data_IF_141136836219
#
_entry.id   IF_141136836219
#
_cell.length_a   1.000
_cell.length_b   1.000
_cell.length_c   1.000
_cell.angle_alpha   90.00
_cell.angle_beta   90.00
_cell.angle_gamma   90.00
#
_symmetry.space_group_name_H-M   'P 1'
#
loop_
_entity.id
_entity.type
_entity.pdbx_description
1 polymer ?
#
# COMPACT_ATOMS: atom_id res chain seq x y z
N UNK A 1 21.72 -3.78 6.98
CA UNK A 1 20.99 -4.37 5.32
C UNK A 1 19.91 -3.64 4.81
N UNK A 2 19.68 -2.45 3.87
CA UNK A 2 18.77 -1.92 3.18
C UNK A 2 18.28 -2.47 2.19
N UNK A 3 17.02 -3.76 2.69
CA UNK A 3 15.77 -4.27 1.99
C UNK A 3 14.82 -3.14 1.72
N UNK A 4 14.80 -3.34 0.44
CA UNK A 4 12.99 -2.91 0.02
C UNK A 4 12.06 -4.31 -0.53
N UNK A 5 10.81 -3.60 0.04
CA UNK A 5 9.79 -5.09 -0.06
C UNK A 5 9.57 -5.16 -1.86
N UNK A 6 9.06 -3.95 -2.00
CA UNK A 6 8.76 -3.84 -3.44
C UNK A 6 7.27 -4.67 -4.17
N UNK A 7 6.70 -5.50 -2.97
CA UNK A 7 5.41 -5.48 -3.71
C UNK A 7 4.42 -5.80 -2.12
N UNK A 8 4.25 -4.34 -1.06
CA UNK A 8 3.36 -4.30 -0.55
C UNK A 8 2.19 -3.85 -0.74
N UNK A 9 1.01 -4.90 0.02
CA UNK A 9 -0.41 -4.52 -0.78
C UNK A 9 -0.82 -5.75 -0.04
N UNK A 10 -2.20 -5.43 0.28
CA UNK A 10 -2.98 -5.92 1.78
C UNK A 10 -2.73 -7.70 1.57
N UNK A 11 -2.49 -8.56 -0.01
CA UNK A 11 -2.47 -9.68 0.22
C UNK A 11 -1.35 -10.30 1.08
N UNK A 12 -0.17 -9.11 0.93
CA UNK A 12 0.71 -10.06 1.80
C UNK A 12 0.87 -8.94 3.16
N UNK A 13 -0.34 -8.41 3.56
CA UNK A 13 -0.13 -8.16 5.19
C UNK A 13 -1.04 -9.33 6.28
N UNK A 14 -0.38 -9.71 6.89
CA UNK A 14 -1.21 -10.93 7.02
C UNK A 14 -1.23 -10.38 8.87
N UNK A 15 -3.01 -10.64 9.59
CA UNK A 15 -2.90 -10.16 10.52
C UNK A 15 -3.61 -10.89 11.67
N UNK A 16 -2.49 -11.26 12.51
CA UNK A 16 -2.71 -12.19 13.60
C UNK A 16 -4.03 -11.89 14.77
N UNK A 17 -3.88 -13.28 15.73
CA UNK A 17 -5.08 -13.14 16.41
C UNK A 17 -4.89 -12.24 17.27
N UNK A 18 -3.92 -11.65 17.79
CA UNK A 18 -3.55 -10.65 19.03
C UNK A 18 -3.61 -9.26 17.98
N UNK A 19 -4.11 -8.97 17.10
CA UNK A 19 -4.04 -8.01 16.36
C UNK A 19 -2.67 -7.53 15.42
N UNK A 20 -1.95 -8.52 15.22
CA UNK A 20 -0.48 -7.60 14.74
C UNK A 20 -0.21 -8.00 13.67
N UNK A 21 0.32 -7.08 12.85
CA UNK A 21 0.08 -6.90 11.50
C UNK A 21 1.88 -7.80 11.13
N UNK A 22 1.65 -8.61 10.23
CA UNK A 22 2.82 -9.73 9.86
C UNK A 22 3.17 -8.76 8.12
N UNK A 23 4.17 -8.22 7.70
CA UNK A 23 4.14 -8.54 6.32
C UNK A 23 5.06 -9.89 5.71
N UNK A 24 4.66 -9.99 4.98
CA UNK A 24 5.13 -11.73 4.17
C UNK A 24 4.78 -11.73 3.00
N UNK A 25 5.84 -12.70 2.15
CA UNK A 25 6.17 -12.24 1.07
C UNK A 25 6.88 -11.99 0.47
N UNK A 26 8.39 -11.97 0.70
CA UNK A 26 9.16 -11.25 0.67
C UNK A 26 9.85 -11.46 -0.77
N UNK A 27 9.42 -12.29 -1.84
CA UNK A 27 9.76 -12.96 -3.31
C UNK A 27 10.25 -11.51 -3.96
N UNK A 28 9.65 -10.39 -3.94
CA UNK A 28 10.07 -9.25 -4.59
C UNK A 28 11.29 -8.34 -3.97
N UNK A 29 11.42 -8.96 -2.93
CA UNK A 29 12.61 -8.08 -2.03
C UNK A 29 13.57 -7.76 -2.64
N UNK A 30 14.53 -6.65 -2.44
CA UNK A 30 16.08 -6.33 -3.00
C UNK A 30 16.73 -5.52 -2.08
N UNK A 31 17.98 -6.00 -2.69
CA UNK A 31 18.64 -4.64 -1.54
C UNK A 31 19.23 -3.27 -2.37
N UNK A 32 19.21 -2.51 -1.68
CA UNK A 32 19.18 -1.29 -2.59
C UNK A 32 21.00 -1.52 -3.10
N UNK A 33 21.75 -1.99 -2.62
CA UNK A 33 23.14 -1.76 -3.19
C UNK A 33 23.74 -2.20 -3.80
N UNK A 34 22.96 -3.18 -4.54
CA UNK A 34 23.14 -4.34 -5.96
C UNK A 34 23.40 -3.42 -7.15
N UNK A 35 24.69 -2.56 -7.17
CA UNK A 35 25.14 -2.14 -8.31
C UNK A 35 25.24 -2.86 -9.60
N UNK A 36 24.50 -3.87 -9.66
CA UNK A 36 24.73 -5.11 -11.07
C UNK A 36 23.37 -4.90 -11.61
N UNK A 37 23.69 -4.57 -12.78
CA UNK A 37 22.69 -4.00 -14.09
C UNK A 37 21.98 -5.20 -14.27
N UNK A 38 21.72 -6.64 -13.35
CA UNK A 38 20.57 -7.05 -14.70
C UNK A 38 19.17 -6.35 -13.75
N UNK A 39 18.43 -5.89 -14.44
CA UNK A 39 17.20 -5.34 -14.46
C UNK A 39 16.14 -6.28 -14.40
N UNK A 40 15.60 -7.32 -14.09
CA UNK A 40 14.87 -7.67 -13.89
C UNK A 40 13.59 -7.16 -13.44
N UNK A 41 12.76 -6.54 -14.21
CA UNK A 41 11.33 -5.70 -13.38
C UNK A 41 10.92 -6.39 -12.97
N UNK A 42 11.03 -5.46 -11.55
CA UNK A 42 9.84 -6.18 -10.73
C UNK A 42 8.40 -6.21 -11.03
N UNK A 43 7.96 -7.44 -10.58
CA UNK A 43 6.99 -7.64 -11.00
C UNK A 43 5.85 -7.10 -9.63
N UNK A 44 4.96 -5.98 -10.12
CA UNK A 44 4.70 -4.89 -9.13
C UNK A 44 2.90 -5.06 -9.45
N UNK A 45 2.07 -5.02 -7.95
CA UNK A 45 0.75 -4.83 -8.31
C UNK A 45 0.21 -3.52 -8.54
N UNK A 46 -0.72 -4.02 -9.81
CA UNK A 46 -1.09 -2.46 -10.01
C UNK A 46 -2.09 -2.05 -8.57
N UNK A 47 -1.95 -0.26 -8.85
CA UNK A 47 -2.75 0.47 -7.94
C UNK A 47 -1.39 0.59 -6.61
N UNK A 48 -0.88 -0.39 -6.10
CA UNK A 48 0.05 -0.26 -4.93
C UNK A 48 1.33 0.16 -5.50
N UNK A 49 2.03 0.19 -6.66
CA UNK A 49 3.16 0.56 -7.11
C UNK A 49 3.45 1.89 -7.12
N UNK A 50 4.54 2.31 -6.29
CA UNK A 50 4.82 3.42 -7.16
C UNK A 50 5.10 4.06 -8.12
N UNK A 51 5.17 5.24 -8.59
CA UNK A 51 5.56 5.94 -9.95
C UNK A 51 6.70 5.54 -10.48
N UNK A 52 7.89 6.08 -9.40
CA UNK A 52 9.01 4.97 -9.95
C UNK A 52 9.47 3.65 -10.68
N UNK A 53 8.29 3.13 -9.78
CA UNK A 53 8.63 0.95 -10.42
C UNK A 53 8.09 0.81 -11.67
N UNK A 54 7.14 2.30 -12.81
CA UNK A 54 7.11 2.20 -13.66
C UNK A 54 8.41 2.45 -14.93
N UNK A 55 9.43 3.25 -14.33
CA UNK A 55 10.59 3.75 -14.80
C UNK A 55 11.77 3.34 -14.84
N UNK A 56 12.35 2.65 -15.85
CA UNK A 56 13.92 1.93 -15.91
C UNK A 56 14.96 3.05 -15.34
N UNK A 57 14.89 4.11 -14.92
CA UNK A 57 15.95 5.08 -14.53
C UNK A 57 15.49 6.05 -13.39
N UNK A 58 14.55 5.25 -12.70
CA UNK A 58 14.17 5.85 -11.55
C UNK A 58 14.91 5.40 -9.91
N UNK A 59 15.19 5.65 -9.30
CA UNK A 59 16.02 5.18 -8.12
C UNK A 59 14.82 4.85 -6.92
N UNK A 60 15.01 3.94 -6.97
CA UNK A 60 14.18 3.21 -5.79
C UNK A 60 15.02 3.38 -4.39
N UNK A 61 13.75 3.34 -3.03
CA UNK A 61 13.89 3.44 -1.46
C UNK A 61 12.92 3.27 -0.65
N UNK A 62 13.30 3.56 0.62
CA UNK A 62 12.12 3.54 1.19
C UNK A 62 10.91 4.08 1.31
N UNK A 63 11.00 4.91 0.39
CA UNK A 63 9.56 5.99 -0.06
C UNK A 63 8.94 5.27 -0.91
N UNK A 64 9.33 4.12 -1.63
CA UNK A 64 8.84 3.34 -2.82
C UNK A 64 8.11 2.20 -1.74
N UNK A 65 8.04 1.91 -0.93
CA UNK A 65 7.57 0.98 0.08
C UNK A 65 6.26 1.84 0.62
N UNK A 66 6.95 3.12 1.50
CA UNK A 66 6.07 3.58 2.09
C UNK A 66 4.65 4.20 0.92
N UNK A 67 4.85 4.40 -0.61
CA UNK A 67 3.73 4.68 -0.86
C UNK A 67 2.81 3.57 -1.22
N UNK A 68 3.63 2.13 -1.18
CA UNK A 68 2.78 0.63 -0.98
C UNK A 68 2.06 1.16 0.19
N UNK A 69 2.65 1.45 1.27
CA UNK A 69 2.25 1.32 2.70
C UNK A 69 0.57 2.50 2.86
N UNK A 70 0.79 3.30 2.31
CA UNK A 70 -0.19 4.44 1.80
C UNK A 70 -1.24 4.23 0.84
N UNK A 71 -1.20 3.89 -0.08
CA UNK A 71 -2.16 2.78 -1.22
C UNK A 71 -2.96 1.34 -0.57
N UNK A 72 -2.30 1.16 0.63
CA UNK A 72 -2.75 -0.14 1.48
C UNK A 72 -3.83 0.22 2.13
N UNK A 73 -3.42 1.32 3.06
CA UNK A 73 -3.89 2.37 3.97
C UNK A 73 -5.69 3.15 3.52
N UNK A 74 -4.95 3.57 2.10
CA UNK A 74 -6.05 4.00 1.77
C UNK A 74 -7.23 3.06 0.38
N UNK A 75 -6.69 1.96 0.69
CA UNK A 75 -7.82 0.88 0.16
C UNK A 75 -8.32 0.26 1.31
N UNK A 76 -8.03 0.64 2.09
CA UNK A 76 -8.80 -0.19 3.85
C UNK A 76 -9.65 0.92 3.95
N UNK A 77 -9.67 1.96 3.49
CA UNK A 77 -10.67 3.60 3.64
C UNK A 77 -11.88 3.37 3.04
N UNK A 78 -11.38 3.71 1.67
CA UNK A 78 -12.21 3.13 0.05
C UNK A 78 -13.12 1.79 0.36
N UNK A 79 -11.87 1.34 0.28
CA UNK A 79 -13.23 -0.52 -0.10
C UNK A 79 -12.50 -1.11 -0.77
N UNK A 80 -11.33 -0.07 -2.27
CA UNK A 80 -10.76 -0.35 -3.03
C UNK A 80 -9.74 -0.06 -3.44
N UNK A 81 -8.75 -0.29 -4.42
CA UNK A 81 -7.70 -0.16 -4.66
C UNK A 81 -7.36 1.28 -5.23
N UNK A 82 -6.34 2.41 -5.17
CA UNK A 82 -6.14 3.32 -6.02
C UNK A 82 -5.83 3.20 -7.58
N UNK A 83 -6.09 4.26 -8.32
CA UNK A 83 -5.71 4.03 -9.96
C UNK A 83 -4.42 3.93 -9.43
N UNK A 84 -3.42 3.14 -10.88
CA UNK A 84 -2.55 2.96 -10.61
C UNK A 84 -1.47 4.63 -11.48
N UNK A 85 -0.33 4.76 -11.05
CA UNK A 85 0.61 5.57 -10.68
C UNK A 85 0.32 6.26 -11.71
N UNK A 86 0.59 5.35 -13.57
CA UNK A 86 0.21 6.00 -14.46
C UNK A 86 -0.73 6.92 -14.72
N UNK A 87 -2.04 6.13 -14.48
CA UNK A 87 -3.12 7.03 -14.25
C UNK A 87 -3.33 8.04 -13.59
N UNK A 88 -3.27 7.86 -12.28
CA UNK A 88 -2.70 9.39 -11.52
C UNK A 88 -1.76 10.78 -11.98
N UNK A 89 -0.32 10.15 -12.99
CA UNK A 89 0.11 11.17 -13.16
C UNK A 89 -1.03 11.96 -14.01
N UNK A 90 -1.84 11.39 -15.25
CA UNK A 90 -2.56 12.01 -15.84
C UNK A 90 -3.57 12.80 -14.95
N UNK A 91 -4.06 12.56 -14.04
CA UNK A 91 -5.37 12.55 -13.17
C UNK A 91 -5.23 12.38 -11.83
N UNK A 92 -4.91 12.99 -11.36
CA UNK A 92 -4.59 12.88 -9.80
C UNK A 92 -6.16 13.17 -8.93
N UNK A 93 -6.60 11.91 -8.43
CA UNK A 93 -7.99 12.34 -7.35
C UNK A 93 -7.75 11.99 -5.91
N UNK A 94 -6.72 11.66 -5.73
CA UNK A 94 -6.12 10.80 -4.03
C UNK A 94 -6.74 12.17 -3.16
N UNK A 95 -6.69 13.20 -3.34
CA UNK A 95 -6.66 14.00 -2.19
C UNK A 95 -8.18 14.77 -1.99
N UNK A 96 -8.64 14.40 -3.55
CA UNK A 96 -10.31 14.45 -3.60
C UNK A 96 -11.06 13.83 -2.92
N UNK A 97 -10.93 12.49 -3.08
CA UNK A 97 -11.01 11.08 -2.50
C UNK A 97 -11.04 11.10 -1.07
N UNK A 98 -9.88 11.06 -0.38
CA UNK A 98 -9.50 11.52 0.84
C UNK A 98 -10.23 12.87 1.59
N UNK A 99 -10.53 13.91 0.90
CA UNK A 99 -10.94 14.97 1.92
C UNK A 99 -12.74 14.44 2.00
N UNK A 100 -13.11 13.70 1.25
CA UNK A 100 -14.56 12.87 1.25
C UNK A 100 -14.97 11.99 2.79
N UNK A 101 -13.50 11.65 3.18
CA UNK A 101 -13.36 10.70 4.53
C UNK A 101 -12.96 11.45 5.82
N UNK A 102 -12.89 12.53 5.42
CA UNK A 102 -13.07 13.90 6.96
C UNK A 102 -14.26 13.67 7.33
N UNK A 103 -13.81 12.95 8.79
CA UNK A 103 -15.06 13.13 10.20
C UNK A 103 -15.28 11.71 9.87
N UNK A 104 -14.83 10.77 8.95
CA UNK A 104 -14.77 9.21 9.36
C UNK A 104 -13.71 8.44 9.70
N UNK A 105 -12.83 9.09 9.32
CA UNK A 105 -11.17 8.97 10.17
C UNK A 105 -10.89 10.59 10.46
N UNK A 106 -9.64 10.26 11.50
CA UNK A 106 -9.22 11.52 11.54
C UNK A 106 -8.32 12.00 10.65
N UNK A 107 -8.40 13.74 10.71
CA UNK A 107 -7.44 14.13 9.80
C UNK A 107 -5.57 13.77 9.33
N UNK A 108 -5.39 13.84 10.68
CA UNK A 108 -4.43 13.12 10.95
C UNK A 108 -3.50 11.64 9.80
N UNK A 109 -4.57 11.08 9.65
CA UNK A 109 -4.13 9.77 9.17
C UNK A 109 -5.00 10.07 7.76
N UNK A 110 -5.70 10.95 7.22
CA UNK A 110 -5.87 11.55 5.94
C UNK A 110 -4.60 12.34 5.54
N UNK A 111 -4.05 13.43 6.15
CA UNK A 111 -3.07 14.03 5.54
C UNK A 111 -1.48 12.71 5.83
N UNK A 112 -1.33 11.42 6.59
CA UNK A 112 -0.48 11.00 6.33
C UNK A 112 -0.74 9.85 5.52
N UNK A 113 -1.70 9.31 4.94
CA UNK A 113 -1.93 9.03 3.63
C UNK A 113 -1.89 9.51 2.47
N UNK A 114 -2.08 10.79 2.46
CA UNK A 114 -2.21 11.42 0.99
C UNK A 114 -0.20 11.81 1.53
N UNK A 115 -0.11 12.28 2.22
CA UNK A 115 2.13 12.61 2.41
C UNK A 115 2.64 11.32 1.86
N UNK A 116 1.97 10.18 2.23
CA UNK A 116 2.95 8.95 1.29
C UNK A 116 2.35 8.32 0.20
N UNK A 117 1.38 8.54 -0.46
CA UNK A 117 1.08 8.68 -2.05
C UNK A 117 1.11 9.68 -2.86
N UNK A 118 2.07 10.97 -2.66
CA UNK A 118 2.79 11.73 -3.10
C UNK A 118 3.37 10.96 -4.78
N UNK A 119 2.76 11.52 -6.05
CA UNK A 119 3.29 11.24 -6.94
C UNK A 119 5.38 11.50 -7.15
N UNK A 120 5.38 12.26 -6.67
CA UNK A 120 6.95 12.96 -6.57
C UNK A 120 7.73 11.99 -5.19
N UNK A 121 8.44 11.33 -5.12
CA UNK A 121 9.38 10.69 -4.56
C UNK A 121 10.09 11.42 -3.22
N UNK A 122 10.58 12.44 -3.54
CA UNK A 122 10.79 13.55 -2.85
C UNK A 122 10.05 13.67 -1.48
N UNK A 123 8.46 13.79 -2.56
CA UNK A 123 7.80 14.62 -1.45
C UNK A 123 7.06 13.86 -0.12
N UNK A 124 7.64 12.52 0.10
CA UNK A 124 7.00 11.47 1.01
C UNK A 124 8.07 11.31 1.78
N UNK A 125 7.77 10.82 3.41
CA UNK A 125 8.17 10.01 4.33
C UNK A 125 9.66 9.33 3.27
N UNK A 126 10.56 10.26 3.77
CA UNK A 126 12.20 9.43 3.29
C UNK A 126 12.69 8.42 4.41
N UNK A 127 11.97 7.96 5.81
CA UNK A 127 12.27 6.82 5.87
C UNK A 127 10.73 6.54 6.86
N UNK A 128 10.53 4.52 7.16
CA UNK A 128 9.57 4.39 7.91
C UNK A 128 9.63 4.91 9.46
N UNK A 129 10.70 5.39 9.73
CA UNK A 129 10.46 6.16 11.36
C UNK A 129 10.21 7.45 10.89
N UNK A 130 9.97 8.12 9.77
CA UNK A 130 9.89 9.77 9.78
C UNK A 130 7.73 9.34 10.11
N UNK A 131 7.86 8.24 8.99
CA UNK A 131 6.11 7.90 8.86
C UNK A 131 5.36 7.46 10.30
N UNK A 132 6.12 6.54 11.00
CA UNK A 132 5.84 5.92 12.33
C UNK A 132 5.56 7.33 13.36
N UNK A 133 6.65 8.29 13.33
CA UNK A 133 6.52 9.55 14.03
C UNK A 133 5.43 10.56 13.82
N UNK A 134 5.26 10.51 12.18
CA UNK A 134 3.64 11.16 12.21
C UNK A 134 2.58 10.52 12.50
N UNK A 135 2.40 9.26 12.60
CA UNK A 135 1.16 8.61 12.87
C UNK A 135 1.27 8.26 14.46
N UNK A 136 2.40 8.56 15.36
CA UNK A 136 2.47 8.34 16.84
C UNK A 136 1.93 10.11 17.47
N UNK A 137 1.79 11.03 16.32
CA UNK A 137 1.33 12.22 17.39
C UNK A 137 -0.22 12.28 17.09
N UNK A 138 -0.93 11.13 16.55
CA UNK A 138 -2.31 11.18 16.92
C UNK A 138 -2.64 10.47 18.32
N UNK A 139 -1.76 9.98 19.16
CA UNK A 139 -2.10 9.33 19.99
C UNK A 139 -2.25 10.32 21.05
N UNK A 140 -2.27 11.21 20.92
CA UNK A 140 -2.67 12.13 22.01
C UNK A 140 -3.68 12.78 21.77
N UNK A 141 -4.53 12.58 20.79
CA UNK A 141 -6.32 13.26 20.74
C UNK A 141 -7.02 12.18 20.38
N UNK A 142 -7.99 12.06 20.99
CA UNK A 142 -8.88 10.92 21.98
C UNK A 142 -9.33 10.45 20.62
N UNK A 143 -9.16 9.37 20.65
CA UNK A 143 -9.97 7.86 19.36
C UNK A 143 -11.26 7.96 20.09
N UNK A 144 -12.41 9.18 19.24
CA UNK A 144 -13.81 9.26 19.76
C UNK A 144 -14.52 7.64 18.80
N UNK A 145 -14.77 6.76 19.43
CA UNK A 145 -16.29 5.78 19.41
C UNK A 145 -15.92 5.30 18.07
N UNK A 146 -14.99 4.69 17.40
CA UNK A 146 -15.45 3.50 16.93
C UNK A 146 -13.74 2.56 16.43
N UNK A 147 -13.36 1.56 16.81
CA UNK A 147 -12.66 0.50 16.78
C UNK A 147 -12.13 0.83 15.54
N UNK A 148 -11.64 0.88 14.99
CA UNK A 148 -10.66 1.47 13.68
C UNK A 148 -9.98 0.34 13.34
N UNK A 149 -9.97 -0.69 14.34
CA UNK A 149 -9.19 -2.00 13.94
C UNK A 149 -10.14 -3.27 13.60
N UNK A 150 -11.71 -3.01 13.85
CA UNK A 150 -12.47 -4.10 13.62
C UNK A 150 -13.60 -3.89 11.90
N UNK A 151 -13.21 -2.64 11.60
CA UNK A 151 -13.63 -2.06 10.41
C UNK A 151 -12.52 -2.23 9.23
N UNK A 152 -11.58 -2.18 9.57
CA UNK A 152 -10.00 -2.50 8.88
C UNK A 152 -10.35 -3.52 9.00
N UNK A 153 -9.83 -4.76 9.47
CA UNK A 153 -10.23 -6.32 9.78
C UNK A 153 -11.51 -6.78 8.64
N UNK A 154 -12.60 -6.16 8.60
CA UNK A 154 -13.52 -6.43 8.04
C UNK A 154 -13.41 -6.01 6.79
N UNK A 155 -12.81 -5.04 6.14
CA UNK A 155 -12.07 -4.14 5.04
C UNK A 155 -10.85 -5.41 4.18
N UNK A 156 -9.79 -5.69 5.23
CA UNK A 156 -9.00 -6.58 5.01
C UNK A 156 -9.72 -8.03 4.16
N UNK A 157 -10.85 -8.45 5.80
CA UNK A 157 -10.85 -9.72 4.78
C UNK A 157 -11.08 -9.92 3.75
N UNK A 158 -12.28 -8.89 3.33
CA UNK A 158 -12.83 -8.87 2.04
C UNK A 158 -11.92 -8.71 1.03
N UNK A 159 -11.07 -8.20 1.14
CA UNK A 159 -10.32 -7.40 -0.03
C UNK A 159 -9.71 -9.08 -0.71
N UNK A 160 -8.53 -9.88 0.89
CA UNK A 160 -7.99 -10.90 0.58
C UNK A 160 -9.47 -12.01 0.10
N UNK A 161 -10.39 -11.87 0.53
CA UNK A 161 -11.38 -13.02 -0.06
C UNK A 161 -11.41 -12.79 -1.63
N UNK A 162 -11.54 -11.60 -1.89
CA UNK A 162 -12.08 -11.34 -2.95
C UNK A 162 -11.18 -11.76 -4.33
N UNK A 163 -9.77 -11.27 -3.86
CA UNK A 163 -8.32 -11.38 -4.26
C UNK A 163 -8.39 -12.80 -4.77
N UNK A 164 -8.11 -14.30 -3.27
CA UNK A 164 -8.14 -15.54 -3.43
C UNK A 164 -9.45 -16.13 -4.34
N UNK A 165 -10.48 -15.17 -4.84
CA UNK A 165 -11.72 -15.44 -5.60
C UNK A 165 -11.18 -15.33 -6.74
N UNK A 166 -10.58 -14.58 -7.34
CA UNK A 166 -10.26 -14.02 -8.68
C UNK A 166 -9.35 -15.08 -8.79
N UNK A 167 -8.24 -15.36 -7.94
CA UNK A 167 -7.28 -16.01 -8.34
C UNK A 167 -7.49 -17.57 -8.36
N UNK A 168 -8.43 -18.06 -8.10
CA UNK A 168 -8.86 -19.50 -7.95
C UNK A 168 -10.41 -19.60 -9.08
N UNK A 169 -10.66 -18.59 -9.15
CA UNK A 169 -11.32 -18.72 -10.54
C UNK A 169 -11.07 -18.64 -11.95
N UNK A 170 -9.77 -18.19 -12.19
CA UNK A 170 -8.63 -17.69 -13.38
C UNK A 170 -8.32 -19.37 -13.41
N UNK A 171 -8.03 -20.28 -12.17
CA UNK A 171 -7.79 -21.58 -12.27
C UNK A 171 -8.65 -22.86 -12.86
N UNK A 172 -9.69 -22.67 -12.64
CA UNK A 172 -11.22 -23.71 -12.67
C UNK A 172 -11.66 -23.01 -14.57
N UNK A 173 -11.31 -22.07 -14.47
CA UNK A 173 -11.39 -21.98 -15.98
C UNK A 173 -10.50 -23.07 -17.41
N UNK A 174 -9.28 -23.39 -16.94
CA UNK A 174 -8.71 -24.06 -18.42
C UNK A 174 -8.42 -25.37 -18.33
N UNK A 175 -10.14 -26.35 -17.71
CA UNK A 175 -9.63 -28.14 -17.53
C UNK A 175 -10.95 -27.91 -17.81
N UNK A 176 -11.58 -28.04 -19.72
CA UNK A 176 -12.15 -28.73 -20.28
C UNK A 176 -11.87 -30.37 -20.34
N UNK A 177 -11.99 -31.82 -19.86
CA UNK A 177 -12.40 -32.55 -20.14
C UNK A 177 -12.46 -32.99 -21.98
N UNK A 178 -11.85 -33.72 -22.14
CA UNK A 178 -11.86 -34.25 -23.54
C UNK A 178 -12.69 -35.50 -23.05
#
# INVERSE_FOLDING_TARGET
HKMLHLDIKPANIFITDDNKSVLIDFGAAREVLSKEGNFIRPMYTPGFAAPEMYRRDASMGPWTDIYAIGACIYACMQGFPPNEAPQRLEKDRIAVALARLRGVYSDNLIEVVEWCMSLDPLSRPQSVFALQKELSREGERRYTKLSVGEKVRMQFDTMVTDTKRSVLGVANAGVKPK
#
